data_IF_654874757509
#
_entry.id   IF_654874757509
#
_cell.length_a   1.000
_cell.length_b   1.000
_cell.length_c   1.000
_cell.angle_alpha   90.00
_cell.angle_beta   90.00
_cell.angle_gamma   90.00
#
_symmetry.space_group_name_H-M   'P 1'
#
loop_
_entity.id
_entity.type
_entity.pdbx_description
1 polymer ?
#
# COMPACT_ATOMS: atom_id res chain seq x y z
N UNK A 1 -1.10 -22.65 -16.06
CA UNK A 1 -1.54 -22.03 -17.26
C UNK A 1 -0.74 -20.33 -16.42
N UNK A 2 0.36 -19.70 -16.60
CA UNK A 2 0.58 -18.24 -16.68
C UNK A 2 -0.07 -17.22 -17.11
N UNK A 3 -1.26 -17.03 -15.98
CA UNK A 3 -1.78 -16.09 -16.43
C UNK A 3 -1.01 -14.62 -16.80
N UNK A 4 -0.52 -14.06 -17.83
CA UNK A 4 -0.09 -12.70 -18.16
C UNK A 4 -0.52 -11.83 -16.99
N UNK A 5 0.62 -10.88 -16.66
CA UNK A 5 0.05 -9.51 -15.67
C UNK A 5 -1.42 -8.85 -16.09
N UNK A 6 -2.52 -8.93 -15.08
CA UNK A 6 -3.56 -8.63 -15.96
C UNK A 6 -3.20 -6.65 -15.43
N UNK A 7 -2.65 -5.99 -16.31
CA UNK A 7 -2.70 -4.81 -15.64
C UNK A 7 -3.55 -4.24 -14.45
N UNK A 8 -2.95 -2.64 -14.82
CA UNK A 8 -3.44 -1.64 -13.38
C UNK A 8 -2.72 -1.74 -12.03
N UNK A 9 -3.61 -1.09 -11.53
CA UNK A 9 -3.08 -0.70 -10.14
C UNK A 9 -3.50 -1.12 -9.01
N UNK A 10 -3.06 -1.51 -7.78
CA UNK A 10 -3.31 -1.90 -6.58
C UNK A 10 -3.27 -0.97 -5.43
N UNK A 11 -4.27 -0.26 -5.75
CA UNK A 11 -3.92 0.97 -4.11
C UNK A 11 -4.32 0.10 -2.62
N UNK A 12 -3.47 0.07 -1.58
CA UNK A 12 -4.02 0.14 -0.37
C UNK A 12 -3.65 1.25 0.77
N UNK A 13 -4.72 1.21 1.47
CA UNK A 13 -4.96 2.14 2.64
C UNK A 13 -4.37 1.77 4.03
N UNK A 14 -3.14 2.30 4.85
CA UNK A 14 -2.73 1.91 5.78
C UNK A 14 -1.35 1.17 5.56
N UNK A 15 -0.18 0.87 5.88
CA UNK A 15 0.81 0.43 5.97
C UNK A 15 1.61 -0.15 7.58
N UNK A 16 0.90 -0.57 7.94
CA UNK A 16 0.68 -1.81 9.08
C UNK A 16 1.23 -2.74 8.68
N UNK A 17 0.70 -4.19 9.97
CA UNK A 17 1.86 -6.15 9.13
C UNK A 17 0.78 -5.92 8.54
N UNK A 18 -0.36 -5.76 8.43
CA UNK A 18 -1.52 -6.78 7.50
C UNK A 18 -1.43 -5.95 6.26
N UNK A 19 -1.40 -4.68 6.05
CA UNK A 19 -1.48 -3.95 4.88
C UNK A 19 0.01 -4.76 4.51
N UNK A 20 0.98 -4.47 4.82
CA UNK A 20 2.36 -4.15 3.95
C UNK A 20 2.72 -6.14 4.19
N UNK A 21 2.42 -6.80 5.19
CA UNK A 21 2.79 -8.69 5.34
C UNK A 21 1.72 -9.28 4.75
N UNK A 22 0.66 -8.49 4.11
CA UNK A 22 -0.65 -9.61 3.53
C UNK A 22 -0.64 -8.96 1.92
N UNK A 23 -1.76 -7.79 2.21
CA UNK A 23 -2.37 -7.59 0.97
C UNK A 23 -1.04 -7.02 0.08
N UNK A 24 -0.41 -5.78 0.13
CA UNK A 24 0.39 -5.70 -0.55
C UNK A 24 1.75 -6.71 -0.91
N UNK A 25 1.98 -7.71 0.29
CA UNK A 25 2.56 -8.78 -0.33
C UNK A 25 2.30 -9.85 -1.40
N UNK A 26 1.07 -10.27 -1.25
CA UNK A 26 0.05 -10.90 -2.02
C UNK A 26 0.10 -10.42 -3.39
N UNK A 27 -0.35 -9.02 -3.36
CA UNK A 27 -0.34 -7.83 -5.08
C UNK A 27 1.28 -7.86 -5.92
N UNK A 28 1.99 -7.77 -5.05
CA UNK A 28 3.52 -8.04 -5.11
C UNK A 28 3.63 -9.73 -6.03
N UNK A 29 3.50 -10.16 -4.95
CA UNK A 29 4.23 -11.42 -5.31
C UNK A 29 3.52 -12.50 -6.74
N UNK A 30 1.92 -11.99 -6.98
CA UNK A 30 1.22 -13.12 -7.84
C UNK A 30 1.45 -12.20 -9.18
N UNK A 31 2.47 -11.35 -9.19
CA UNK A 31 2.39 -10.48 -10.55
C UNK A 31 1.79 -9.89 -11.37
N UNK A 32 0.37 -9.39 -10.61
CA UNK A 32 -1.00 -9.55 -10.64
C UNK A 32 -1.17 -7.82 -11.09
N UNK A 33 -0.22 -6.80 -10.44
CA UNK A 33 -0.63 -5.74 -10.61
C UNK A 33 0.84 -4.99 -11.69
N UNK A 34 0.67 -3.85 -11.83
CA UNK A 34 1.84 -2.83 -12.68
C UNK A 34 1.99 -1.93 -11.78
N UNK A 35 1.62 -1.73 -10.70
CA UNK A 35 1.90 -0.74 -9.92
C UNK A 35 1.00 -1.13 -8.33
N UNK A 36 2.31 -0.69 -7.35
CA UNK A 36 1.63 -1.28 -6.49
C UNK A 36 1.13 0.60 -5.15
N UNK A 37 0.30 0.79 -5.25
CA UNK A 37 0.31 2.28 -5.02
C UNK A 37 -0.38 2.54 -2.82
N UNK A 38 0.41 2.73 -2.02
CA UNK A 38 -0.09 2.93 -0.62
C UNK A 38 -0.35 4.35 -0.16
N UNK A 39 -1.15 4.31 0.21
CA UNK A 39 -1.84 5.59 1.16
C UNK A 39 -1.38 5.03 2.40
N UNK A 40 -0.78 6.11 3.02
CA UNK A 40 0.01 6.35 4.99
C UNK A 40 -0.25 8.02 5.30
N UNK A 41 -0.84 7.47 6.60
CA UNK A 41 -0.55 9.05 7.07
C UNK A 41 0.56 9.39 7.63
N UNK A 42 1.10 8.59 8.31
CA UNK A 42 2.60 8.56 8.96
C UNK A 42 3.73 9.04 8.47
N UNK A 43 4.17 10.30 8.53
CA UNK A 43 5.21 11.37 7.67
C UNK A 43 6.70 10.72 7.72
N UNK A 44 6.92 9.94 9.13
CA UNK A 44 7.99 9.19 9.11
C UNK A 44 8.30 7.96 8.36
N UNK A 45 7.07 7.04 8.41
CA UNK A 45 7.00 6.22 7.49
C UNK A 45 6.96 6.18 6.27
N UNK A 46 6.66 7.37 5.75
CA UNK A 46 6.42 7.66 4.20
C UNK A 46 8.07 8.19 3.90
N UNK A 47 8.31 8.51 4.62
CA UNK A 47 9.73 9.17 4.28
C UNK A 47 11.22 8.05 4.14
N UNK A 48 10.59 6.90 5.44
CA UNK A 48 11.70 5.84 5.65
C UNK A 48 11.54 5.01 3.98
N UNK A 49 10.45 4.74 4.30
CA UNK A 49 10.10 3.74 2.62
C UNK A 49 10.45 4.45 1.55
N UNK A 50 10.30 5.89 1.16
CA UNK A 50 10.79 6.38 -0.04
C UNK A 50 12.36 6.44 -0.04
N UNK A 51 13.02 6.83 1.43
CA UNK A 51 14.34 6.73 1.41
C UNK A 51 15.21 5.38 1.20
N UNK A 52 14.07 4.36 1.45
CA UNK A 52 14.37 3.07 1.00
C UNK A 52 13.93 2.58 -0.04
N UNK A 53 13.51 3.52 -1.53
CA UNK A 53 13.16 3.17 -2.73
C UNK A 53 12.26 2.23 -2.98
N UNK A 54 10.84 2.60 -1.97
CA UNK A 54 10.25 2.04 -1.88
C UNK A 54 10.00 0.47 -1.76
N UNK A 55 11.39 0.09 -0.72
CA UNK A 55 11.42 -1.38 -0.14
C UNK A 55 11.17 -1.62 1.13
N UNK A 56 11.08 -2.82 1.31
CA UNK A 56 10.50 -3.35 2.62
C UNK A 56 10.68 -4.53 3.16
N UNK A 57 11.20 -5.17 4.22
CA UNK A 57 10.76 -6.33 4.84
C UNK A 57 9.91 -7.40 5.33
N UNK A 58 9.76 -8.28 4.94
CA UNK A 58 8.47 -8.94 5.51
C UNK A 58 9.11 -10.51 6.46
N UNK A 59 9.43 -10.30 7.48
CA UNK A 59 9.61 -11.85 8.15
C UNK A 59 8.49 -12.68 8.45
N UNK A 60 8.29 -13.58 7.41
CA UNK A 60 7.23 -15.21 7.79
C UNK A 60 8.09 -16.06 8.65
N UNK A 61 7.31 -16.06 9.77
CA UNK A 61 7.43 -16.92 11.09
C UNK A 61 7.30 -18.65 10.12
N UNK A 62 8.21 -19.49 9.97
CA UNK A 62 7.82 -20.76 9.91
C UNK A 62 7.83 -22.12 10.53
N UNK A 63 7.60 -23.13 11.10
CA UNK A 63 7.50 -23.69 12.09
C UNK A 63 8.96 -24.41 12.53
N UNK A 64 9.90 -24.37 11.38
CA UNK A 64 11.38 -24.08 11.73
C UNK A 64 11.99 -23.42 11.45
N UNK A 65 11.48 -21.65 11.65
CA UNK A 65 12.35 -20.76 11.48
C UNK A 65 11.70 -20.08 10.80
N UNK A 66 12.48 -18.32 10.90
CA UNK A 66 12.31 -17.58 10.41
C UNK A 66 12.59 -16.74 8.67
N UNK A 67 12.13 -16.80 7.92
CA UNK A 67 12.37 -16.05 6.27
C UNK A 67 12.27 -15.09 6.33
N UNK A 68 13.10 -14.39 6.53
CA UNK A 68 13.05 -12.47 5.57
C UNK A 68 13.09 -12.44 4.45
N UNK A 69 11.99 -11.83 3.28
CA UNK A 69 11.72 -11.44 2.16
C UNK A 69 11.83 -9.60 2.30
N UNK A 70 12.83 -9.47 1.34
CA UNK A 70 12.25 -7.93 0.51
C UNK A 70 11.53 -7.97 -0.24
N UNK A 71 10.79 -6.99 -0.13
CA UNK A 71 9.01 -6.65 -0.74
C UNK A 71 9.12 -5.55 -1.27
N UNK A 72 9.05 -5.15 -2.63
CA UNK A 72 8.59 -3.79 -3.50
C UNK A 72 9.14 -3.78 -4.97
N UNK A 73 9.37 -2.63 -5.72
CA UNK A 73 9.34 -1.21 -5.06
C UNK A 73 7.53 -1.32 -4.60
N UNK A 74 7.20 0.03 -3.81
CA UNK A 74 5.44 0.04 -3.85
C UNK A 74 6.05 1.95 -3.56
N UNK A 75 5.06 2.88 -4.46
CA UNK A 75 4.78 4.18 -4.10
C UNK A 75 3.73 4.36 -2.98
N UNK A 76 3.98 4.93 -1.87
CA UNK A 76 3.60 5.22 -0.92
C UNK A 76 3.57 6.88 -1.06
N UNK A 77 2.26 7.24 -0.61
CA UNK A 77 1.79 8.53 -0.50
C UNK A 77 1.08 9.07 0.52
N UNK A 78 1.66 10.09 0.90
CA UNK A 78 0.78 10.98 2.30
C UNK A 78 -0.26 11.47 1.97
N UNK A 79 -2.00 10.92 2.03
CA UNK A 79 -3.06 12.13 1.54
C UNK A 79 -2.83 13.53 2.52
N UNK A 80 -2.09 13.37 3.62
CA UNK A 80 -2.04 15.14 4.29
C UNK A 80 -1.19 15.87 3.45
N UNK A 81 -0.29 15.37 2.89
CA UNK A 81 0.60 16.11 1.68
C UNK A 81 -0.57 16.07 0.23
N UNK A 82 -0.83 18.05 0.27
CA UNK A 82 -1.81 17.96 -1.21
C UNK A 82 -1.11 17.43 -2.57
N UNK A 83 -0.02 17.12 -3.02
CA UNK A 83 0.69 16.94 -3.99
C UNK A 83 0.94 15.69 -3.90
N UNK A 84 0.55 14.54 -3.04
CA UNK A 84 0.89 13.37 -2.64
C UNK A 84 -0.78 13.30 -3.00
N UNK A 85 -1.61 13.89 -2.28
CA UNK A 85 -2.99 13.35 -2.62
C UNK A 85 -3.99 13.36 -4.15
N UNK A 86 -3.19 14.46 -4.76
CA UNK A 86 -3.43 14.97 -5.98
C UNK A 86 -2.97 13.22 -7.02
N UNK A 87 -1.79 13.14 -6.44
CA UNK A 87 -1.80 11.73 -6.96
C UNK A 87 -2.37 10.27 -7.01
N UNK A 88 -2.84 10.12 -5.37
CA UNK A 88 -3.06 8.90 -4.93
C UNK A 88 -4.32 9.34 -5.28
N UNK A 89 -5.45 10.43 -6.20
CA UNK A 89 -6.48 10.36 -6.40
C UNK A 89 -6.46 9.89 -7.96
N UNK A 90 -5.49 10.17 -8.92
CA UNK A 90 -5.41 10.11 -10.16
C UNK A 90 -4.93 8.16 -10.16
N UNK A 91 -4.13 8.06 -9.35
CA UNK A 91 -3.56 6.36 -9.35
C UNK A 91 -5.11 5.46 -9.00
N UNK A 92 -5.53 5.49 -7.79
CA UNK A 92 -6.96 5.53 -7.64
C UNK A 92 -8.27 5.42 -8.52
N UNK A 93 -8.19 6.08 -9.49
CA UNK A 93 -9.26 6.17 -10.26
C UNK A 93 -8.77 5.41 -11.22
N UNK A 94 -7.38 4.49 -11.53
CA UNK A 94 -7.28 3.46 -12.29
C UNK A 94 -6.61 2.42 -11.90
N UNK A 95 -7.30 2.51 -10.20
CA UNK A 95 -7.22 1.60 -9.55
C UNK A 95 -7.98 -0.41 -10.02
N UNK A 96 -7.88 -1.23 -10.18
CA UNK A 96 -8.37 -2.54 -10.46
C UNK A 96 -9.12 -2.79 -9.44
N UNK A 97 -8.19 -2.58 -7.94
CA UNK A 97 -8.52 -3.42 -6.83
C UNK A 97 -8.37 -1.86 -5.54
N UNK A 98 -8.92 -2.03 -4.17
CA UNK A 98 -8.38 -0.89 -3.20
C UNK A 98 -8.54 -1.78 -2.53
N UNK A 99 -7.93 -2.13 -1.22
CA UNK A 99 -7.52 -2.43 -0.05
C UNK A 99 -7.83 -1.47 0.98
N UNK A 100 -8.11 -1.73 2.08
CA UNK A 100 -7.85 -1.10 3.78
C UNK A 100 -7.26 -2.00 4.75
N UNK A 101 -6.40 -1.22 5.78
CA UNK A 101 -6.35 -1.99 7.14
C UNK A 101 -5.58 -1.57 7.39
N UNK A 102 -7.06 -0.73 8.22
CA UNK A 102 -6.82 0.99 9.03
C UNK A 102 -7.22 0.16 10.59
N UNK A 103 -7.08 1.28 11.22
CA UNK A 103 -6.82 0.66 12.75
C UNK A 103 -8.42 0.73 13.65
N UNK A 104 -8.85 1.40 12.57
CA UNK A 104 -10.62 1.94 13.10
C UNK A 104 -11.47 2.51 12.23
N UNK A 105 -12.85 2.51 12.96
CA UNK A 105 -13.65 3.54 11.88
C UNK A 105 -13.25 4.63 11.44
N UNK A 106 -12.55 5.38 12.81
CA UNK A 106 -12.41 6.77 12.70
C UNK A 106 -11.12 7.34 11.88
N UNK A 107 -10.17 6.21 11.51
CA UNK A 107 -9.18 6.63 10.67
C UNK A 107 -9.65 5.97 9.48
N UNK A 108 -10.74 5.57 8.94
CA UNK A 108 -11.41 5.43 7.47
C UNK A 108 -12.52 6.71 7.08
N UNK A 109 -13.10 7.23 8.48
CA UNK A 109 -14.14 7.97 7.98
C UNK A 109 -13.55 9.37 9.10
N UNK A 110 -13.30 10.36 8.62
CA UNK A 110 -12.77 11.61 9.71
C UNK A 110 -13.45 12.91 8.72
N UNK A 111 -13.14 14.15 9.32
CA UNK A 111 -13.94 15.45 8.71
C UNK A 111 -12.83 15.69 7.56
N UNK A 112 -11.86 15.33 7.75
CA UNK A 112 -10.24 15.89 7.67
C UNK A 112 -10.23 15.27 6.08
N UNK A 113 -9.18 16.19 5.06
CA UNK A 113 -8.97 16.10 3.47
C UNK A 113 -8.20 14.62 3.16
N UNK A 114 -7.70 14.01 4.36
CA UNK A 114 -7.00 12.58 4.34
C UNK A 114 -8.03 11.08 4.43
N UNK A 115 -8.99 11.77 4.75
CA UNK A 115 -10.36 10.62 5.10
C UNK A 115 -10.35 8.98 3.92
N UNK A 116 -10.59 8.45 4.22
CA UNK A 116 -10.29 6.95 2.63
C UNK A 116 -12.19 7.25 2.45
N UNK A 117 -12.92 7.85 3.00
CA UNK A 117 -14.08 7.87 2.53
C UNK A 117 -14.47 8.73 1.65
N UNK A 118 -13.38 10.00 1.41
CA UNK A 118 -13.57 10.65 0.71
C UNK A 118 -12.58 10.80 -0.45
N UNK A 119 -11.72 9.74 -0.63
CA UNK A 119 -10.86 9.05 -1.47
C UNK A 119 -11.62 8.40 -2.48
N UNK A 120 -12.27 7.30 -1.94
CA UNK A 120 -12.88 6.38 -2.85
C UNK A 120 -14.16 7.29 -3.31
#
# INVERSE_FOLDING_TARGET
MTGGKQGGIFTGFGFGAIQAGLFTLEALRENNFEQVVICEISPELVSRVRENKGRFTVNIAHADGIESIEVGPIEILNPCCEADREILLEKLAHSREAATAVPSVEAYSSTGPASIHRLL
#
